data_IF_422390454396
#
_entry.id   IF_422390454396
#
_cell.length_a   1.000
_cell.length_b   1.000
_cell.length_c   1.000
_cell.angle_alpha   90.00
_cell.angle_beta   90.00
_cell.angle_gamma   90.00
#
_symmetry.space_group_name_H-M   'P 1'
#
loop_
_entity.id
_entity.type
_entity.pdbx_description
1 polymer ?
#
# COMPACT_ATOMS: atom_id res chain seq x y z
N UNK A 1 22.04 14.39 -7.95
CA UNK A 1 22.23 13.01 -6.83
C UNK A 1 22.23 11.82 -8.43
N UNK A 2 22.52 10.73 -8.02
CA UNK A 2 22.26 9.02 -9.09
C UNK A 2 21.97 8.38 -8.26
N UNK A 3 20.70 7.60 -8.74
CA UNK A 3 20.42 6.65 -8.32
C UNK A 3 20.75 5.34 -9.11
N UNK A 4 21.32 4.41 -8.56
CA UNK A 4 21.42 2.87 -9.42
C UNK A 4 20.40 2.27 -8.98
N UNK A 5 19.89 1.40 -9.82
CA UNK A 5 18.75 -0.13 -9.99
C UNK A 5 19.35 -1.11 -11.04
N UNK A 6 18.81 -1.86 -10.41
CA UNK A 6 19.53 -3.07 -11.47
C UNK A 6 18.95 -3.60 -12.99
N UNK A 7 17.47 -3.21 -12.95
CA UNK A 7 17.02 -2.95 -14.43
C UNK A 7 16.13 -1.83 -14.91
N UNK A 8 15.43 -2.05 -16.08
CA UNK A 8 14.65 -0.81 -16.79
C UNK A 8 13.78 -1.02 -16.27
N UNK A 9 12.78 -2.13 -15.46
CA UNK A 9 11.41 -1.75 -15.33
C UNK A 9 11.71 -0.96 -13.27
N UNK A 10 12.46 -1.29 -12.74
CA UNK A 10 12.96 -0.19 -11.93
C UNK A 10 13.64 1.11 -12.16
N UNK A 11 14.21 1.29 -13.13
CA UNK A 11 14.20 2.41 -13.65
C UNK A 11 13.49 3.56 -14.14
N UNK A 12 12.24 2.86 -14.75
CA UNK A 12 11.15 3.35 -14.97
C UNK A 12 9.85 3.30 -13.71
N UNK A 13 9.74 2.36 -12.82
CA UNK A 13 9.29 3.05 -11.45
C UNK A 13 9.70 4.22 -10.58
N UNK A 14 10.98 4.19 -10.27
CA UNK A 14 11.46 5.20 -9.85
C UNK A 14 11.90 6.41 -10.36
N UNK A 15 11.41 6.72 -12.18
CA UNK A 15 12.01 7.66 -12.51
C UNK A 15 10.36 7.96 -12.56
N UNK A 16 9.04 7.78 -12.56
CA UNK A 16 8.35 8.25 -12.24
C UNK A 16 7.62 8.44 -11.05
N UNK A 17 8.46 7.85 -9.68
CA UNK A 17 7.97 8.51 -8.51
C UNK A 17 8.58 9.55 -8.60
N UNK A 18 10.39 9.73 -9.28
CA UNK A 18 10.44 11.18 -8.88
C UNK A 18 9.36 11.76 -9.61
N UNK A 19 8.94 11.95 -10.58
CA UNK A 19 8.16 12.77 -11.57
C UNK A 19 6.87 13.01 -10.76
N UNK A 20 6.49 11.86 -9.89
CA UNK A 20 5.06 12.01 -9.29
C UNK A 20 5.23 12.72 -8.09
N UNK A 21 6.56 12.81 -8.03
CA UNK A 21 6.96 13.67 -6.68
C UNK A 21 6.62 15.08 -6.47
N UNK A 22 6.63 15.62 -7.87
CA UNK A 22 5.99 17.19 -7.93
C UNK A 22 7.02 18.19 -7.38
N UNK A 23 6.42 19.30 -7.35
CA UNK A 23 7.05 20.75 -6.55
C UNK A 23 6.39 21.04 -5.38
N UNK A 24 5.36 20.19 -4.90
CA UNK A 24 4.48 20.71 -3.09
C UNK A 24 5.15 19.54 -2.50
N UNK A 25 5.86 18.01 -2.84
CA UNK A 25 5.58 17.18 -1.77
C UNK A 25 6.95 17.64 -0.75
N UNK A 26 7.54 18.50 -0.88
CA UNK A 26 8.99 19.21 -0.08
C UNK A 26 7.89 19.90 0.78
N UNK A 27 7.14 20.65 0.32
CA UNK A 27 6.51 21.62 1.37
C UNK A 27 5.66 20.67 2.04
N UNK A 28 5.02 19.63 2.00
CA UNK A 28 3.95 18.82 2.79
C UNK A 28 5.02 18.43 3.59
N UNK A 29 6.12 17.44 3.08
CA UNK A 29 6.69 16.79 4.17
C UNK A 29 7.43 17.71 5.29
N UNK A 30 8.17 18.77 5.03
CA UNK A 30 8.62 20.12 5.68
C UNK A 30 7.35 20.43 6.87
N UNK A 31 5.89 20.87 6.35
CA UNK A 31 4.98 21.11 7.17
C UNK A 31 4.63 19.56 7.89
N UNK A 32 4.74 18.77 7.65
CA UNK A 32 4.57 17.60 8.83
C UNK A 32 5.22 17.56 9.65
N UNK A 33 6.74 17.70 9.46
CA UNK A 33 7.96 17.22 9.92
C UNK A 33 7.94 18.71 10.95
N UNK A 34 7.73 19.99 10.51
CA UNK A 34 7.52 20.86 11.90
C UNK A 34 6.28 20.74 12.92
N UNK A 35 5.28 20.27 12.31
CA UNK A 35 4.17 20.12 13.03
C UNK A 35 4.06 18.70 13.94
N UNK A 36 4.94 17.50 13.90
CA UNK A 36 5.50 16.97 14.68
C UNK A 36 6.01 17.25 15.44
N UNK A 37 7.31 17.71 15.33
CA UNK A 37 8.16 18.60 16.03
C UNK A 37 7.59 19.48 17.11
N UNK A 38 6.53 20.33 16.83
CA UNK A 38 5.99 21.38 17.61
C UNK A 38 4.98 20.55 18.29
N UNK A 39 3.66 19.56 18.15
CA UNK A 39 3.46 18.75 19.06
C UNK A 39 4.56 17.59 20.04
N UNK A 40 5.56 17.58 20.02
CA UNK A 40 6.11 17.00 20.58
C UNK A 40 7.36 17.54 21.75
N UNK A 41 7.16 18.71 21.24
CA UNK A 41 8.11 20.32 21.87
C UNK A 41 9.76 19.48 21.66
N UNK A 42 10.14 19.30 20.24
CA UNK A 42 11.21 19.08 19.54
C UNK A 42 11.52 20.20 18.09
N UNK A 43 12.94 19.91 18.19
CA UNK A 43 13.25 20.76 16.83
C UNK A 43 12.84 19.33 15.33
N UNK A 44 12.42 20.27 14.64
CA UNK A 44 12.21 19.74 12.95
C UNK A 44 13.38 18.68 12.88
N UNK A 45 13.45 17.30 12.34
CA UNK A 45 14.18 16.31 11.68
C UNK A 45 15.18 17.27 10.98
N UNK A 46 14.80 17.79 9.94
CA UNK A 46 15.83 18.19 9.29
C UNK A 46 15.63 19.87 9.05
N UNK A 47 16.90 20.41 8.90
CA UNK A 47 17.11 22.00 8.49
C UNK A 47 16.52 22.52 7.18
N UNK A 48 16.09 23.98 6.91
CA UNK A 48 16.37 24.23 6.17
C UNK A 48 17.50 23.94 4.66
N UNK A 49 18.81 24.02 5.23
CA UNK A 49 19.97 23.64 3.96
C UNK A 49 19.61 21.91 3.62
N UNK A 50 19.12 21.07 4.36
CA UNK A 50 18.92 19.71 4.10
C UNK A 50 17.87 19.36 3.43
N UNK A 51 16.57 20.46 3.54
CA UNK A 51 15.56 20.23 2.66
C UNK A 51 15.78 20.78 1.16
N UNK A 52 16.14 22.14 0.91
CA UNK A 52 16.94 22.51 -0.15
C UNK A 52 17.93 21.59 -0.76
N UNK A 53 18.82 20.40 -0.05
CA UNK A 53 19.73 19.50 -0.60
C UNK A 53 19.03 18.57 -1.09
N UNK A 54 17.72 18.51 -0.45
CA UNK A 54 16.86 17.58 -1.41
C UNK A 54 16.07 17.74 -2.24
N UNK A 55 15.57 18.96 -2.20
CA UNK A 55 14.76 19.96 -3.53
C UNK A 55 15.89 19.39 -4.67
N UNK A 56 17.21 20.00 -4.82
CA UNK A 56 18.07 19.85 -5.82
C UNK A 56 18.84 18.75 -6.15
N UNK A 57 18.81 18.19 -5.41
CA UNK A 57 19.53 16.55 -5.24
C UNK A 57 18.40 15.68 -6.33
N UNK A 58 17.18 15.43 -5.28
CA UNK A 58 16.06 14.51 -5.74
C UNK A 58 15.51 14.44 -7.18
N UNK A 59 15.02 15.96 -7.19
CA UNK A 59 14.09 15.78 -8.48
C UNK A 59 15.45 16.30 -9.38
N UNK A 60 16.43 16.55 -9.37
CA UNK A 60 17.62 16.12 -10.65
C UNK A 60 18.19 14.78 -10.62
N UNK A 61 17.70 13.96 -9.59
CA UNK A 61 18.28 12.47 -9.79
C UNK A 61 18.16 11.86 -11.02
N UNK A 62 19.32 11.66 -11.33
CA UNK A 62 19.49 10.50 -12.94
C UNK A 62 19.55 8.98 -12.24
N UNK A 63 18.19 8.05 -12.85
CA UNK A 63 18.65 6.94 -12.33
C UNK A 63 18.97 5.88 -13.23
N UNK A 64 20.24 5.26 -13.13
CA UNK A 64 20.63 4.77 -14.16
C UNK A 64 20.97 2.97 -13.37
N UNK A 65 20.75 2.29 -14.58
CA UNK A 65 20.90 0.31 -14.55
C UNK A 65 22.41 0.48 -14.29
N UNK A 66 22.30 -0.65 -13.60
CA UNK A 66 23.56 -1.42 -13.02
C UNK A 66 23.40 -2.73 -12.73
N UNK A 67 23.13 -3.79 -13.60
CA UNK A 67 23.20 -5.45 -13.54
C UNK A 67 23.66 -5.57 -12.53
N UNK A 68 24.91 -5.23 -11.39
CA UNK A 68 25.27 -6.10 -10.65
C UNK A 68 24.30 -5.78 -9.48
N UNK A 69 23.37 -4.93 -9.22
CA UNK A 69 22.63 -4.76 -7.92
C UNK A 69 21.73 -5.57 -7.98
N UNK A 70 21.26 -5.59 -6.36
CA UNK A 70 20.47 -7.06 -6.52
C UNK A 70 18.78 -6.24 -6.86
N UNK A 71 18.07 -7.45 -7.76
CA UNK A 71 16.69 -7.13 -8.11
C UNK A 71 15.19 -6.04 -6.77
N UNK A 72 15.18 -5.16 -6.80
CA UNK A 72 13.77 -5.32 -6.51
C UNK A 72 12.99 -6.28 -6.58
N UNK A 73 12.31 -6.89 -5.21
CA UNK A 73 11.52 -8.50 -5.33
C UNK A 73 10.15 -7.84 -4.57
N UNK A 74 9.40 -7.85 -5.78
CA UNK A 74 8.22 -7.52 -6.41
C UNK A 74 7.59 -8.83 -5.83
N UNK A 75 6.83 -9.23 -4.66
CA UNK A 75 5.90 -10.54 -4.42
C UNK A 75 4.90 -9.92 -5.52
N UNK A 76 4.56 -10.91 -6.43
CA UNK A 76 3.43 -10.55 -7.70
C UNK A 76 2.19 -10.76 -7.00
N UNK A 77 1.91 -10.89 -5.79
CA UNK A 77 0.53 -11.60 -5.49
C UNK A 77 -0.44 -10.29 -4.55
N UNK A 78 -0.61 -9.11 -5.18
CA UNK A 78 -1.70 -8.33 -4.11
C UNK A 78 -2.60 -9.52 -3.63
N UNK A 79 -2.23 -10.80 -3.65
CA UNK A 79 -3.29 -11.83 -2.96
C UNK A 79 -2.87 -11.61 -1.42
N UNK A 80 -4.19 -10.77 -0.96
CA UNK A 80 -4.38 -10.78 0.72
C UNK A 80 -4.52 -12.10 0.65
N UNK A 81 -3.98 -12.69 2.12
CA UNK A 81 -4.02 -14.16 2.33
C UNK A 81 -4.72 -13.66 3.73
N UNK A 82 -5.44 -14.94 4.30
CA UNK A 82 -6.71 -14.45 5.76
C UNK A 82 -6.99 -15.89 6.32
N UNK A 83 -7.46 -16.33 7.64
CA UNK A 83 -8.52 -17.03 8.26
C UNK A 83 -9.52 -16.27 8.36
N UNK A 84 -10.76 -17.08 7.73
CA UNK A 84 -11.88 -16.76 8.46
C UNK A 84 -12.05 -16.43 9.16
N UNK A 85 -12.76 -15.12 9.97
CA UNK A 85 -13.35 -15.64 11.60
C UNK A 85 -14.37 -16.40 12.02
N UNK A 86 -15.36 -16.60 11.29
CA UNK A 86 -16.42 -17.60 11.64
C UNK A 86 -16.00 -19.13 11.36
N UNK A 87 -15.53 -19.61 9.99
CA UNK A 87 -15.27 -20.76 9.52
C UNK A 87 -14.17 -21.38 9.70
N UNK A 88 -12.89 -20.48 10.23
CA UNK A 88 -11.73 -20.78 9.76
C UNK A 88 -11.18 -21.18 8.82
N UNK A 89 -11.92 -20.98 7.83
CA UNK A 89 -11.48 -21.57 6.23
C UNK A 89 -10.31 -20.37 6.18
N UNK A 90 -8.89 -20.89 5.88
CA UNK A 90 -8.00 -20.49 4.70
C UNK A 90 -8.65 -19.24 3.39
N UNK A 91 -8.53 -18.40 3.24
CA UNK A 91 -8.85 -17.45 2.09
C UNK A 91 -7.20 -17.10 1.31
N UNK A 92 -7.62 -17.11 -0.22
CA UNK A 92 -6.93 -16.17 -0.58
C UNK A 92 -7.01 -15.46 -2.09
N UNK A 93 -7.12 -14.09 -2.05
CA UNK A 93 -7.68 -13.92 -3.36
C UNK A 93 -7.08 -12.13 -3.79
N UNK A 94 -7.46 -11.55 -4.81
CA UNK A 94 -7.59 -10.35 -4.74
C UNK A 94 -8.89 -10.05 -4.95
N UNK A 95 -9.74 -9.12 -3.31
CA UNK A 95 -11.27 -9.36 -3.57
C UNK A 95 -11.79 -8.87 -4.69
N UNK A 96 -11.89 -8.56 -5.48
CA UNK A 96 -12.99 -7.87 -6.67
C UNK A 96 -12.20 -7.99 -7.40
N UNK A 97 -11.43 -8.48 -8.36
CA UNK A 97 -10.92 -8.70 -9.57
C UNK A 97 -10.43 -7.21 -10.32
N UNK A 98 -10.64 -6.28 -9.21
CA UNK A 98 -9.75 -4.67 -9.80
C UNK A 98 -8.19 -4.69 -8.79
N UNK A 99 -7.94 -3.41 -9.11
CA UNK A 99 -6.50 -3.37 -9.29
C UNK A 99 -6.51 -2.57 -7.33
N UNK A 100 -6.33 -3.35 -6.57
CA UNK A 100 -6.15 -2.36 -4.85
C UNK A 100 -5.61 -1.42 -5.04
N UNK A 101 -5.77 -0.03 -4.17
CA UNK A 101 -4.68 0.94 -4.22
C UNK A 101 -3.77 0.63 -2.63
N UNK A 102 -2.67 1.28 -2.36
CA UNK A 102 -1.70 0.94 -1.43
C UNK A 102 -2.22 0.85 -0.30
N UNK A 103 -3.50 1.97 -0.39
CA UNK A 103 -4.26 2.18 1.30
C UNK A 103 -5.05 0.85 1.74
N UNK A 104 -5.64 0.39 0.76
CA UNK A 104 -6.44 -0.58 0.66
C UNK A 104 -5.63 -1.84 1.03
N UNK A 105 -4.74 -2.23 0.19
CA UNK A 105 -3.36 -3.20 0.99
C UNK A 105 -3.41 -3.02 1.96
N UNK A 106 -2.90 -1.89 2.83
CA UNK A 106 -2.68 -1.36 4.42
C UNK A 106 -3.80 -2.02 5.38
N UNK A 107 -4.82 -1.34 4.53
CA UNK A 107 -5.86 -1.96 5.58
C UNK A 107 -6.24 -3.43 5.67
N UNK A 108 -6.50 -4.34 4.36
CA UNK A 108 -6.50 -4.85 4.06
C UNK A 108 -5.39 -5.98 4.78
N UNK A 109 -4.19 -5.77 5.08
CA UNK A 109 -3.07 -6.89 5.88
C UNK A 109 -3.36 -6.13 7.10
N UNK A 110 -3.95 -5.64 7.78
CA UNK A 110 -4.26 -5.02 8.91
C UNK A 110 -4.39 -5.93 9.86
N UNK A 111 -3.90 -5.77 11.63
CA UNK A 111 -4.62 -6.52 12.59
C UNK A 111 -5.87 -6.69 12.59
N UNK A 112 -6.57 -5.37 12.13
CA UNK A 112 -7.95 -5.14 12.41
C UNK A 112 -9.10 -5.73 11.68
N UNK A 113 -8.15 -5.50 10.20
CA UNK A 113 -9.07 -6.17 9.18
C UNK A 113 -9.16 -7.62 9.41
N UNK A 114 -7.87 -8.24 9.70
CA UNK A 114 -7.67 -9.95 10.03
C UNK A 114 -8.91 -10.04 10.92
N UNK A 115 -8.78 -9.32 12.12
CA UNK A 115 -10.13 -10.24 13.08
C UNK A 115 -11.14 -10.07 12.64
N UNK A 116 -11.83 -9.16 11.62
CA UNK A 116 -13.27 -9.26 11.06
C UNK A 116 -13.11 -9.86 9.37
N UNK A 117 -12.03 -10.73 9.09
CA UNK A 117 -12.07 -11.08 7.86
C UNK A 117 -12.90 -12.45 7.65
N UNK A 118 -13.64 -12.37 6.41
CA UNK A 118 -14.51 -13.30 6.11
C UNK A 118 -14.51 -13.96 4.76
N UNK A 119 -14.27 -15.13 4.85
CA UNK A 119 -14.45 -15.66 3.20
C UNK A 119 -15.88 -15.21 2.53
N UNK A 120 -15.81 -15.16 1.33
CA UNK A 120 -16.88 -15.26 0.71
C UNK A 120 -18.27 -15.87 0.88
N UNK A 121 -18.11 -17.02 1.03
CA UNK A 121 -19.40 -18.34 1.40
C UNK A 121 -19.55 -17.34 2.64
N UNK A 122 -18.91 -17.44 3.90
CA UNK A 122 -19.79 -16.62 5.07
C UNK A 122 -20.32 -15.19 4.70
N UNK A 123 -19.79 -14.46 4.28
CA UNK A 123 -19.93 -13.00 3.49
C UNK A 123 -21.32 -13.03 2.72
N UNK A 124 -21.03 -13.89 1.90
CA UNK A 124 -22.67 -13.71 1.14
C UNK A 124 -23.93 -14.36 2.13
N UNK A 125 -23.79 -15.67 2.96
CA UNK A 125 -24.75 -15.80 3.94
C UNK A 125 -25.09 -14.82 4.84
N UNK A 126 -24.65 -14.12 5.50
CA UNK A 126 -24.58 -12.94 6.24
C UNK A 126 -25.77 -11.77 5.53
N UNK A 127 -24.71 -11.67 4.52
CA UNK A 127 -25.94 -10.47 3.20
C UNK A 127 -27.25 -10.88 3.17
N UNK A 128 -27.14 -12.72 2.55
CA UNK A 128 -28.71 -12.95 1.90
C UNK A 128 -29.61 -13.07 3.30
N UNK A 129 -29.15 -12.88 4.89
CA UNK A 129 -29.83 -12.81 6.15
C UNK A 129 -30.63 -11.59 6.27
N UNK A 130 -29.30 -10.44 5.96
CA UNK A 130 -29.73 -9.20 6.26
C UNK A 130 -30.76 -8.77 4.97
N UNK A 131 -30.90 -8.97 3.97
CA UNK A 131 -31.89 -8.58 3.31
C UNK A 131 -33.20 -9.79 3.18
N UNK A 132 -33.38 -10.19 4.24
CA UNK A 132 -34.70 -11.31 4.32
C UNK A 132 -34.68 -12.69 3.01
N UNK A 133 -33.85 -13.23 2.55
CA UNK A 133 -33.92 -13.48 1.24
C UNK A 133 -33.93 -15.35 2.11
N UNK A 134 -34.89 -15.87 2.54
CA UNK A 134 -34.89 -17.36 2.73
C UNK A 134 -35.20 -18.11 2.10
N UNK A 135 -33.58 -18.82 1.51
CA UNK A 135 -33.98 -19.70 0.38
C UNK A 135 -34.10 -20.76 0.58
N UNK A 136 -35.81 -21.48 1.07
CA UNK A 136 -36.12 -21.85 0.94
C UNK A 136 -35.55 -23.67 -0.04
N UNK A 137 -34.86 -23.77 0.23
CA UNK A 137 -34.19 -25.47 -0.08
C UNK A 137 -35.02 -26.89 0.15
N UNK A 138 -36.28 -26.28 -0.57
CA UNK A 138 -37.02 -27.64 -0.19
C UNK A 138 -36.35 -29.05 -0.84
N UNK A 139 -35.89 -29.74 -0.44
CA UNK A 139 -34.99 -31.47 -0.22
C UNK A 139 -36.57 -32.24 -0.44
N UNK A 140 -37.32 -32.02 -1.68
CA UNK A 140 -38.17 -33.43 -1.66
C UNK A 140 -37.45 -34.38 -2.59
N UNK A 141 -37.63 -35.28 -1.49
CA UNK A 141 -37.43 -36.99 -1.60
C UNK A 141 -36.49 -37.15 -2.87
#
# INVERSE_FOLDING_TARGET
MKITVNNADEQKLIQRFIDALNEKWLDKMESEDHKWAHEHNEEPNLSSEEYMFIDGGLYEAKVEIESKEKPLIVYDDDIITGECYICGAHTVGTIDGCSIDYAEYLWLTSEESCKSWKCETCWGKEHEKQMGINHFIEHRR
#
